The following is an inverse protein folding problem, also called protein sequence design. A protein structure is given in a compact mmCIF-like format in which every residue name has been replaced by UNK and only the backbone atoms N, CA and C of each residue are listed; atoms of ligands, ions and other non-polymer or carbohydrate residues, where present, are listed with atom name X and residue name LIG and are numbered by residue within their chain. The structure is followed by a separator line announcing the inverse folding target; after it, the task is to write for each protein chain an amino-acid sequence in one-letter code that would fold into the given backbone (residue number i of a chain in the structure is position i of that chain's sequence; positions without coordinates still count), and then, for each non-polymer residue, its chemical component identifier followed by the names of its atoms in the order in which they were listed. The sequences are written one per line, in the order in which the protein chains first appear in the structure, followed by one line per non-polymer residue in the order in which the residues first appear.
data_IF_271031495988
#
_entry.id   IF_271031495988
#
_cell.length_a   1.000
_cell.length_b   1.000
_cell.length_c   1.000
_cell.angle_alpha   90.00
_cell.angle_beta   90.00
_cell.angle_gamma   90.00
#
_symmetry.space_group_name_H-M   'P 1'
#
loop_
_entity.id
_entity.type
_entity.pdbx_description
1 polymer ?
#
# COMPACT_ATOMS: atom_id res chain seq x y z
N UNK A 1 21.00 1.66 29.34
CA UNK A 1 20.21 2.21 28.17
C UNK A 1 19.70 0.66 27.56
N UNK A 2 18.58 -0.07 28.30
CA UNK A 2 18.32 -1.22 27.42
C UNK A 2 17.60 -1.03 25.98
N UNK A 3 17.72 -1.67 25.52
CA UNK A 3 16.94 -2.39 24.17
C UNK A 3 15.61 -3.08 24.27
N UNK A 4 14.73 -1.89 24.47
CA UNK A 4 13.68 -2.64 24.19
C UNK A 4 13.44 -2.68 22.32
N UNK A 5 14.08 -3.96 22.48
CA UNK A 5 13.64 -4.30 20.88
C UNK A 5 12.06 -4.11 20.68
N UNK A 6 11.70 -3.00 19.41
CA UNK A 6 10.24 -3.01 19.34
C UNK A 6 10.15 -4.28 18.40
N UNK A 7 8.92 -4.53 18.89
CA UNK A 7 8.02 -5.20 18.04
C UNK A 7 7.86 -4.90 16.95
N UNK A 8 8.16 -5.09 15.93
CA UNK A 8 7.90 -4.06 14.75
C UNK A 8 6.69 -4.57 14.81
N UNK A 9 5.08 -4.04 14.96
CA UNK A 9 4.07 -4.83 15.10
C UNK A 9 3.91 -4.71 13.14
N UNK A 10 3.62 -5.63 12.78
CA UNK A 10 3.46 -6.70 11.17
C UNK A 10 1.78 -5.82 11.05
N UNK A 11 1.33 -4.48 11.67
CA UNK A 11 0.81 -4.35 11.66
C UNK A 11 0.06 -2.48 10.78
N UNK A 12 -0.93 -1.88 10.50
CA UNK A 12 -1.07 -0.89 10.63
C UNK A 12 -1.31 0.12 11.37
N UNK A 13 -0.60 1.39 11.45
CA UNK A 13 -1.42 1.96 12.26
C UNK A 13 -2.60 2.38 12.66
N UNK A 14 -3.08 2.65 14.14
CA UNK A 14 -4.07 2.90 14.78
C UNK A 14 -5.18 3.61 13.55
N UNK A 15 -6.26 3.23 12.88
CA UNK A 15 -7.07 4.04 12.05
C UNK A 15 -6.65 3.90 10.23
N UNK A 16 -5.43 3.25 9.87
CA UNK A 16 -4.98 2.97 8.82
C UNK A 16 -5.71 1.12 8.59
N UNK A 17 -5.83 0.91 7.10
CA UNK A 17 -6.40 -0.33 6.78
C UNK A 17 -5.53 -1.10 5.99
N UNK A 18 -5.50 -2.61 6.56
CA UNK A 18 -4.83 -3.41 6.35
C UNK A 18 -5.43 -4.16 4.64
N UNK A 19 -4.49 -4.12 4.13
CA UNK A 19 -5.09 -5.05 2.88
C UNK A 19 -4.36 -6.00 2.40
N UNK A 20 -4.30 -7.48 2.58
CA UNK A 20 -3.93 -8.66 2.18
C UNK A 20 -4.04 -8.93 1.04
N UNK A 21 -2.77 -8.96 0.11
CA UNK A 21 -2.64 -9.32 -1.25
C UNK A 21 -1.69 -10.59 -1.14
N UNK A 22 -1.28 -11.09 -0.20
CA UNK A 22 -0.41 -12.02 -0.23
C UNK A 22 -0.99 -13.58 -0.63
N UNK A 23 -1.69 -13.61 -0.40
CA UNK A 23 -2.37 -15.58 -0.76
C UNK A 23 -2.94 -14.61 -2.67
N UNK A 24 -2.88 -13.47 -3.03
CA UNK A 24 -3.16 -13.26 -4.63
C UNK A 24 -2.08 -13.08 -5.39
N UNK A 25 -0.63 -12.56 -4.86
CA UNK A 25 0.34 -12.07 -5.27
C UNK A 25 1.68 -13.51 -5.49
N UNK A 26 1.93 -14.10 -6.81
CA UNK A 26 2.66 -15.34 -6.56
C UNK A 26 4.36 -14.88 -5.70
N UNK A 27 4.75 -15.78 -4.85
CA UNK A 27 6.03 -15.17 -4.10
C UNK A 27 7.57 -14.53 -5.14
N UNK A 28 7.47 -15.31 -6.17
CA UNK A 28 8.01 -14.79 -7.42
C UNK A 28 8.29 -13.16 -7.54
N UNK A 29 6.98 -12.63 -7.47
CA UNK A 29 6.71 -11.15 -7.70
C UNK A 29 7.34 -9.91 -6.41
N UNK A 30 8.53 -9.63 -6.90
CA UNK A 30 9.30 -8.67 -5.86
C UNK A 30 8.83 -7.27 -6.08
N UNK A 31 7.94 -6.71 -6.89
CA UNK A 31 6.98 -5.64 -7.37
C UNK A 31 5.98 -5.35 -7.86
N UNK A 32 5.01 -5.31 -7.14
CA UNK A 32 3.15 -5.12 -7.88
C UNK A 32 3.43 -3.43 -8.11
N UNK A 33 2.13 -3.15 -9.67
CA UNK A 33 1.36 -2.56 -10.39
C UNK A 33 0.15 -2.20 -9.23
N UNK A 34 0.06 -1.26 -8.72
CA UNK A 34 -1.46 -0.76 -7.57
C UNK A 34 -1.61 -0.07 -8.44
N UNK A 35 -2.85 0.13 -9.34
CA UNK A 35 -4.04 1.16 -10.07
C UNK A 35 -4.39 1.49 -8.75
N UNK A 36 -4.54 2.24 -8.39
CA UNK A 36 -5.02 3.24 -7.16
C UNK A 36 -6.28 3.97 -7.72
N UNK A 37 -7.58 4.79 -7.76
CA UNK A 37 -8.47 5.41 -7.62
C UNK A 37 -8.97 5.93 -6.43
N UNK A 38 -9.49 7.67 -6.45
CA UNK A 38 -9.33 7.95 -5.57
C UNK A 38 -10.82 9.19 -5.58
N UNK A 39 -11.91 9.48 -5.12
CA UNK A 39 -12.64 10.23 -4.64
C UNK A 39 -12.52 10.90 -3.64
N UNK A 40 -12.94 12.27 -3.39
CA UNK A 40 -12.65 13.42 -4.58
C UNK A 40 -10.77 13.45 -5.15
N UNK A 41 -10.97 14.00 -6.26
CA UNK A 41 -9.33 13.79 -6.82
C UNK A 41 -8.01 14.68 -6.48
N UNK A 42 -8.78 15.25 -5.36
CA UNK A 42 -7.66 16.34 -4.42
C UNK A 42 -7.23 15.33 -2.97
N UNK A 43 -8.18 14.10 -2.71
CA UNK A 43 -8.33 13.44 -1.79
C UNK A 43 -6.76 12.91 -1.85
N UNK A 44 -5.92 12.60 -0.57
CA UNK A 44 -4.98 11.79 -0.70
C UNK A 44 -4.66 10.50 0.17
N UNK A 45 -3.79 9.52 -0.82
CA UNK A 45 -4.35 8.18 0.20
C UNK A 45 -2.83 7.81 0.02
N UNK A 46 -2.23 6.81 1.22
CA UNK A 46 -0.98 6.88 1.14
C UNK A 46 -0.55 5.16 1.24
N UNK A 47 -0.26 4.60 0.84
CA UNK A 47 0.31 3.08 0.71
C UNK A 47 1.99 2.97 1.25
N UNK A 48 1.83 1.93 2.70
CA UNK A 48 3.17 2.08 2.72
C UNK A 48 2.93 -0.04 3.61
N UNK A 49 4.38 -0.16 3.87
CA UNK A 49 4.17 -1.68 4.44
C UNK A 49 3.98 -2.15 5.85
N UNK A 50 3.23 -2.71 6.47
CA UNK A 50 3.06 -3.17 7.74
C UNK A 50 4.20 -3.07 8.55
N UNK A 51 4.79 -2.12 9.62
CA UNK A 51 5.77 -2.23 10.22
C UNK A 51 6.88 -1.24 10.06
N UNK A 52 6.79 -0.85 8.65
CA UNK A 52 7.92 0.52 7.62
C UNK A 52 6.99 1.50 7.45
N UNK A 53 6.73 2.51 8.22
CA UNK A 53 6.16 3.76 8.29
C UNK A 53 6.43 4.63 7.42
N UNK A 54 7.86 4.25 7.40
CA UNK A 54 8.82 4.73 6.81
C UNK A 54 8.93 5.21 5.05
N UNK A 55 8.39 3.80 4.50
CA UNK A 55 8.17 3.76 3.30
C UNK A 55 6.91 4.02 2.43
N UNK A 56 6.87 4.78 2.90
CA UNK A 56 5.01 5.58 2.70
C UNK A 56 5.07 5.97 1.35
N UNK A 57 4.43 5.72 0.15
CA UNK A 57 4.08 6.09 -1.10
C UNK A 57 2.27 7.11 -1.13
N UNK A 58 2.50 8.13 -1.53
CA UNK A 58 1.30 8.66 -1.66
C UNK A 58 1.09 9.20 -3.16
N UNK A 59 -0.70 8.58 -3.31
CA UNK A 59 -1.17 9.22 -4.33
C UNK A 59 -2.03 9.85 -4.42
N UNK A 60 -2.92 10.54 -5.16
CA UNK A 60 -2.89 10.18 -6.84
C UNK A 60 -2.39 11.78 -7.45
N UNK A 61 -1.83 12.45 -6.29
CA UNK A 61 -0.80 14.13 -6.89
C UNK A 61 -2.27 14.69 -7.82
N UNK A 62 -3.37 14.66 -6.79
CA UNK A 62 -4.80 15.85 -7.47
C UNK A 62 -5.30 14.83 -8.89
N UNK A 63 -4.85 13.89 -9.38
CA UNK A 63 -5.64 12.88 -10.46
C UNK A 63 -6.38 12.11 -9.69
N UNK A 64 -7.59 11.48 -10.07
CA UNK A 64 -8.43 10.65 -9.99
C UNK A 64 -7.77 9.15 -9.89
N UNK A 65 -6.98 9.16 -10.62
CA UNK A 65 -6.03 7.34 -10.63
C UNK A 65 -4.42 7.63 -10.74
N UNK A 66 -3.92 6.80 -10.10
CA UNK A 66 -2.63 6.67 -10.29
C UNK A 66 -2.06 5.11 -10.04
N UNK A 67 -0.90 5.07 -10.89
CA UNK A 67 -0.20 3.42 -10.77
C UNK A 67 0.86 3.77 -10.10
N UNK A 68 0.58 3.37 -8.83
CA UNK A 68 1.96 2.84 -7.62
C UNK A 68 3.20 1.34 -7.71
N UNK A 69 3.86 1.66 -7.89
CA UNK A 69 4.88 0.09 -8.15
C UNK A 69 5.10 0.39 -6.55
N UNK A 70 4.82 -0.46 -6.20
CA UNK A 70 5.37 -0.86 -4.49
C UNK A 70 5.94 -2.46 -4.70
N UNK A 71 6.93 -2.39 -3.60
CA UNK A 71 7.90 -3.93 -2.97
C UNK A 71 7.20 -4.74 -2.64
N UNK A 72 6.88 -5.65 -2.87
CA UNK A 72 6.19 -7.14 -2.03
C UNK A 72 7.30 -7.54 -1.47
N UNK A 73 6.88 -7.58 -0.10
CA UNK A 73 7.61 -8.62 1.02
C UNK A 73 6.65 -9.72 1.38
N UNK A 74 5.68 -9.20 2.16
CA UNK A 74 4.86 -10.62 2.32
C UNK A 74 3.26 -10.13 1.82
N UNK A 75 2.94 -9.10 0.71
CA UNK A 75 2.13 -9.08 0.06
C UNK A 75 0.76 -8.44 0.89
N UNK A 76 1.27 -7.92 2.16
CA UNK A 76 0.43 -6.99 3.07
C UNK A 76 1.07 -5.43 2.77
N UNK A 77 0.14 -4.08 2.91
CA UNK A 77 -0.25 -3.36 2.64
C UNK A 77 -0.86 -2.19 3.78
N UNK A 78 -0.48 -1.33 4.11
CA UNK A 78 -1.15 -0.38 5.01
C UNK A 78 -1.73 0.44 4.20
N UNK A 79 -3.05 1.26 3.95
CA UNK A 79 -3.50 2.10 3.33
C UNK A 79 -4.16 3.41 4.64
N UNK A 80 -3.22 4.64 4.39
CA UNK A 80 -3.64 5.98 5.43
C UNK A 80 -4.78 6.07 4.34
N UNK A 81 -5.82 7.29 4.93
CA UNK A 81 -6.47 7.91 4.37
C UNK A 81 -6.76 9.27 4.67
N UNK A 82 -5.83 10.22 3.51
CA UNK A 82 -6.35 11.61 4.34
C UNK A 82 -7.90 12.49 4.41
N UNK A 83 -8.74 11.70 3.98
CA UNK A 83 -10.22 12.05 4.77
C UNK A 83 -10.70 11.04 5.11
N UNK A 84 -12.07 10.90 6.02
CA UNK A 84 -12.85 9.97 6.37
C UNK A 84 -13.52 9.34 5.54
N UNK A 85 -14.25 10.47 4.83
CA UNK A 85 -15.30 10.19 3.64
C UNK A 85 -14.87 9.57 2.51
N UNK A 86 -13.42 9.79 2.45
CA UNK A 86 -13.44 9.76 0.90
C UNK A 86 -13.37 8.09 0.18
N UNK A 87 -13.96 8.05 -1.21
CA UNK A 87 -13.54 6.30 -1.33
C UNK A 87 -12.56 6.57 -2.29
N UNK A 88 -12.21 5.36 -2.36
CA UNK A 88 -10.72 4.55 -2.90
C UNK A 88 -11.20 3.16 -3.50
N UNK A 89 -10.22 2.62 -4.52
CA UNK A 89 -10.26 1.77 -5.11
C UNK A 89 -8.62 1.09 -5.47
N UNK A 90 -8.56 -0.22 -4.78
CA UNK A 90 -7.10 -0.50 -5.43
C UNK A 90 -7.22 -1.61 -6.49
N UNK A 91 -6.44 -1.57 -7.42
CA UNK A 91 -6.68 -2.72 -8.44
C UNK A 91 -5.31 -3.07 -8.74
N UNK A 92 -5.22 -4.83 -8.80
CA UNK A 92 -3.38 -5.15 -9.00
C UNK A 92 -3.35 -5.11 -10.75
N UNK A 93 -2.05 -4.62 -10.85
CA UNK A 93 -2.06 -4.87 -12.63
C UNK A 93 -0.83 -5.73 -12.57
N UNK A 94 -1.38 -7.02 -13.20
CA UNK A 94 -0.07 -8.06 -12.98
C UNK A 94 -0.24 -7.65 -14.66
N UNK A 95 1.21 -7.21 -14.58
CA UNK A 95 1.98 -7.32 -16.02
C UNK A 95 2.05 -8.99 -16.65
N UNK A 96 2.46 -9.33 -17.89
CA UNK A 96 2.87 -10.40 -17.95
C UNK A 96 4.41 -11.01 -18.30
N UNK A 97 5.34 -9.69 -18.06
CA UNK A 97 6.11 -9.72 -18.15
C UNK A 97 6.89 -10.13 -16.23
N UNK A 98 6.47 -9.54 -15.58
CA UNK A 98 6.59 -9.89 -14.48
C UNK A 98 6.43 -10.87 -13.49
N UNK A 99 6.24 -12.49 -14.81
CA UNK A 99 6.35 -13.85 -14.64
C UNK A 99 7.45 -14.43 -14.92
N UNK A 100 8.10 -14.27 -14.59
CA UNK A 100 9.69 -15.11 -14.96
C UNK A 100 9.09 -16.37 -14.30
#
# INVERSE_FOLDING_TARGET
MILAFALIALACNPGDRLIDLGGKIPRAIKTIDLLISVEPSYARLYVYQPGFPGSIQGCCRNLPSSVLKLPVIDGRFCIRQSQPQMKWKVQVIARPEDAI
#
